data_IF_003730963906
#
_entry.id   IF_003730963906
#
_cell.length_a   1.000
_cell.length_b   1.000
_cell.length_c   1.000
_cell.angle_alpha   90.00
_cell.angle_beta   90.00
_cell.angle_gamma   90.00
#
_symmetry.space_group_name_H-M   'P 1'
#
loop_
_entity.id
_entity.type
_entity.pdbx_description
1 polymer ?
#
# COMPACT_ATOMS: atom_id res chain seq x y z
N UNK A 1 -16.62 21.43 24.24
CA UNK A 1 -16.41 20.33 24.16
C UNK A 1 -15.97 19.95 22.86
N UNK A 2 -14.98 18.64 23.15
CA UNK A 2 -14.52 18.09 21.78
C UNK A 2 -14.10 16.53 21.74
N UNK A 3 -14.20 15.81 20.97
CA UNK A 3 -13.87 14.63 20.48
C UNK A 3 -12.92 14.02 21.60
N UNK A 4 -12.68 12.77 21.86
CA UNK A 4 -11.64 12.29 22.36
C UNK A 4 -10.18 11.84 21.46
N UNK A 5 -10.31 11.98 20.39
CA UNK A 5 -9.14 11.83 19.62
C UNK A 5 -8.43 13.57 19.81
N UNK A 6 -9.25 14.49 19.83
CA UNK A 6 -8.88 15.75 19.71
C UNK A 6 -8.68 16.20 20.92
N UNK A 7 -9.19 15.71 21.94
CA UNK A 7 -8.64 16.07 23.18
C UNK A 7 -7.13 14.98 23.55
N UNK A 8 -6.68 14.16 23.22
CA UNK A 8 -5.60 13.24 23.27
C UNK A 8 -4.78 13.75 22.63
N UNK A 9 -4.71 14.51 21.12
CA UNK A 9 -4.09 15.59 20.76
C UNK A 9 -3.50 16.78 21.11
N UNK A 10 -4.67 17.48 21.60
CA UNK A 10 -3.84 18.14 22.64
C UNK A 10 -2.95 18.23 23.89
N UNK A 11 -3.62 16.85 24.03
CA UNK A 11 -2.85 16.53 25.34
C UNK A 11 -0.98 16.06 25.07
N UNK A 12 -1.04 15.91 24.16
CA UNK A 12 0.40 15.74 23.72
C UNK A 12 1.22 16.70 23.15
N UNK A 13 0.18 17.95 22.77
CA UNK A 13 0.45 18.76 22.15
C UNK A 13 1.51 20.16 23.63
N UNK A 14 0.35 19.79 24.51
CA UNK A 14 0.84 20.16 25.67
C UNK A 14 1.94 20.10 26.50
N UNK A 15 1.91 18.41 26.46
CA UNK A 15 3.30 17.57 27.39
C UNK A 15 4.62 17.84 26.48
N UNK A 16 4.65 17.84 25.09
CA UNK A 16 5.24 18.50 24.02
C UNK A 16 6.12 19.89 23.97
N UNK A 17 5.55 20.53 24.32
CA UNK A 17 5.63 21.86 24.86
C UNK A 17 6.22 22.48 25.85
N UNK A 18 5.69 21.62 27.19
CA UNK A 18 6.30 21.69 28.24
C UNK A 18 7.62 20.95 28.60
N UNK A 19 8.00 20.12 27.23
CA UNK A 19 9.30 19.19 27.21
C UNK A 19 10.59 20.41 26.61
N UNK A 20 9.94 20.59 25.36
CA UNK A 20 10.92 21.65 24.98
C UNK A 20 11.33 22.68 25.59
N UNK A 21 9.98 24.16 26.39
CA UNK A 21 10.22 24.67 27.02
C UNK A 21 9.40 24.68 28.26
N UNK A 22 9.44 24.58 28.90
CA UNK A 22 8.54 24.39 30.34
C UNK A 22 8.51 25.81 30.86
N UNK A 23 9.19 27.25 31.33
CA UNK A 23 8.40 27.97 31.87
C UNK A 23 7.84 29.01 30.70
N UNK A 24 8.06 28.43 29.15
CA UNK A 24 7.05 29.54 28.15
C UNK A 24 6.13 29.20 28.28
N UNK A 25 6.23 27.23 27.71
CA UNK A 25 4.23 26.69 28.02
C UNK A 25 3.69 27.03 28.58
N UNK A 26 3.99 27.00 30.14
CA UNK A 26 3.57 27.61 31.35
C UNK A 26 2.67 29.10 31.32
N UNK A 27 3.32 29.61 30.89
CA UNK A 27 3.30 31.27 30.37
C UNK A 27 2.00 31.66 29.60
N UNK A 28 2.10 30.35 28.08
CA UNK A 28 1.27 30.33 27.24
C UNK A 28 0.07 29.58 27.29
N UNK A 29 0.09 28.50 28.55
CA UNK A 29 -1.45 28.10 28.83
C UNK A 29 -2.38 28.87 30.11
N UNK A 30 -1.17 30.09 30.43
CA UNK A 30 -1.70 30.90 31.14
C UNK A 30 -2.11 32.44 30.38
N UNK A 31 -3.00 32.78 29.55
CA UNK A 31 -2.31 33.80 28.66
C UNK A 31 -3.11 34.83 29.51
N UNK A 32 -3.81 35.24 30.36
CA UNK A 32 -4.08 36.48 31.20
C UNK A 32 -4.47 36.09 32.57
N UNK A 33 -4.19 37.12 33.47
CA UNK A 33 -4.12 37.16 34.80
C UNK A 33 -5.68 36.16 35.39
N UNK A 34 -6.46 36.89 34.55
CA UNK A 34 -8.39 35.80 34.88
C UNK A 34 -8.28 34.93 34.38
N UNK A 35 -7.23 33.84 33.95
CA UNK A 35 -7.29 32.33 33.59
C UNK A 35 -6.86 31.74 34.86
N UNK A 36 -8.08 31.04 35.04
CA UNK A 36 -7.96 30.59 36.66
C UNK A 36 -8.28 28.54 36.27
N UNK A 37 -7.35 27.90 37.47
CA UNK A 37 -7.64 26.24 36.79
C UNK A 37 -8.67 25.85 38.09
N UNK A 38 -9.55 25.39 37.80
CA UNK A 38 -10.46 25.09 38.80
C UNK A 38 -9.77 24.21 39.78
N UNK A 39 -10.29 23.90 40.83
CA UNK A 39 -9.15 22.97 42.19
C UNK A 39 -9.38 21.45 41.50
N UNK A 40 -10.07 20.95 40.83
CA UNK A 40 -10.04 19.72 40.46
C UNK A 40 -10.11 19.14 38.97
N UNK A 41 -9.22 20.51 38.36
CA UNK A 41 -8.96 20.49 37.01
C UNK A 41 -7.30 20.65 37.02
N UNK A 42 -7.10 19.94 36.02
CA UNK A 42 -5.17 20.11 35.60
C UNK A 42 -4.81 20.82 34.71
N UNK A 43 -5.78 21.39 33.89
CA UNK A 43 -5.25 22.34 32.91
C UNK A 43 -6.41 23.68 33.24
N UNK A 44 -5.89 24.60 32.70
CA UNK A 44 -6.88 26.19 32.54
C UNK A 44 -8.33 26.03 32.25
N UNK A 45 -8.86 26.56 32.71
CA UNK A 45 -10.45 26.38 32.25
C UNK A 45 -10.47 27.78 31.13
N UNK A 46 -10.65 27.56 29.44
CA UNK A 46 -10.62 28.13 28.35
C UNK A 46 -11.77 27.71 28.03
N UNK A 47 -11.78 28.61 27.47
CA UNK A 47 -13.07 28.77 26.00
C UNK A 47 -12.39 27.74 24.64
N UNK A 48 -13.57 27.09 23.79
CA UNK A 48 -12.90 26.90 22.69
C UNK A 48 -11.73 27.85 21.88
N UNK A 49 -12.48 28.95 21.78
CA UNK A 49 -12.09 30.26 21.04
C UNK A 49 -10.36 30.35 21.56
N UNK A 50 -10.02 30.57 22.78
CA UNK A 50 -8.88 30.47 23.53
C UNK A 50 -8.15 29.22 23.34
N UNK A 51 -8.91 28.09 23.58
CA UNK A 51 -7.92 26.99 23.36
C UNK A 51 -7.08 26.80 21.58
N UNK A 52 -7.59 27.15 20.75
CA UNK A 52 -7.28 27.75 19.25
C UNK A 52 -6.08 28.19 19.25
N UNK A 53 -6.04 29.76 20.01
CA UNK A 53 -5.02 30.35 19.87
C UNK A 53 -3.89 29.53 20.91
N UNK A 54 -4.08 29.06 22.57
CA UNK A 54 -3.12 28.41 22.81
C UNK A 54 -1.98 27.12 21.89
N UNK A 55 -3.32 26.50 21.46
CA UNK A 55 -2.87 25.14 20.42
C UNK A 55 -1.87 25.93 19.32
N UNK A 56 -2.55 26.53 18.60
CA UNK A 56 -1.14 27.66 17.59
C UNK A 56 0.21 27.92 18.18
N UNK A 57 -0.21 28.76 19.43
CA UNK A 57 1.45 29.10 20.08
C UNK A 57 2.05 27.83 21.30
N UNK A 58 1.35 27.24 21.15
CA UNK A 58 2.14 25.78 21.78
C UNK A 58 2.98 25.15 20.87
N UNK A 59 2.19 25.22 19.40
CA UNK A 59 2.52 24.14 17.87
C UNK A 59 3.48 25.26 17.82
N UNK A 60 4.18 26.33 17.59
CA UNK A 60 4.83 27.33 17.22
C UNK A 60 6.03 27.16 17.94
N UNK A 61 6.04 27.22 19.17
CA UNK A 61 6.57 26.99 20.43
C UNK A 61 8.05 25.80 20.08
N UNK A 62 6.82 24.68 19.65
CA UNK A 62 7.75 23.22 19.05
C UNK A 62 8.48 23.39 18.16
N UNK A 63 7.80 24.09 17.07
CA UNK A 63 8.52 24.17 16.10
C UNK A 63 9.82 25.50 15.90
N UNK A 64 9.55 26.00 16.77
CA UNK A 64 10.65 26.97 16.62
C UNK A 64 11.56 26.80 17.18
N UNK A 65 11.78 25.87 18.42
CA UNK A 65 12.69 25.18 19.16
C UNK A 65 13.69 24.18 17.97
N UNK A 66 12.73 23.12 17.25
CA UNK A 66 13.04 21.80 16.12
C UNK A 66 13.68 22.93 15.56
N UNK A 67 13.20 24.13 14.76
CA UNK A 67 13.88 24.82 13.56
C UNK A 67 15.31 25.70 13.90
N UNK A 68 15.54 25.76 15.19
CA UNK A 68 16.89 26.39 16.04
C UNK A 68 17.98 25.20 16.34
N UNK A 69 17.51 24.05 16.87
CA UNK A 69 18.03 22.76 16.87
C UNK A 69 18.65 22.19 15.69
N UNK A 70 17.85 22.19 14.47
CA UNK A 70 18.58 21.71 13.56
C UNK A 70 18.58 22.48 11.95
N UNK A 71 18.84 23.64 12.83
CA UNK A 71 19.26 24.86 11.16
C UNK A 71 18.34 24.29 10.20
N UNK A 72 16.57 24.51 10.27
CA UNK A 72 15.47 24.48 9.75
C UNK A 72 14.74 25.60 9.26
N UNK A 73 14.39 25.84 8.22
CA UNK A 73 13.25 26.75 8.23
C UNK A 73 12.01 26.18 8.43
N UNK A 74 11.10 26.36 9.84
CA UNK A 74 9.74 25.85 10.12
C UNK A 74 9.17 25.96 8.96
N UNK A 75 8.75 27.16 8.30
CA UNK A 75 7.97 27.62 6.91
C UNK A 75 8.19 26.34 5.59
N UNK A 76 9.51 25.95 5.48
CA UNK A 76 9.17 24.64 4.63
C UNK A 76 9.32 23.00 5.24
N UNK A 77 8.40 22.83 6.66
CA UNK A 77 7.83 21.67 7.20
C UNK A 77 6.63 21.67 6.23
N UNK A 78 6.56 20.20 6.02
CA UNK A 78 4.79 19.57 5.20
C UNK A 78 4.17 19.39 6.31
N UNK A 79 2.96 19.24 6.57
CA UNK A 79 1.80 18.88 7.25
C UNK A 79 2.40 17.72 7.75
N UNK A 80 2.79 16.61 7.39
CA UNK A 80 3.12 15.53 7.83
C UNK A 80 4.47 15.66 8.61
N UNK A 81 5.57 16.43 9.04
CA UNK A 81 6.66 16.78 9.54
C UNK A 81 6.22 16.93 10.64
N UNK A 82 5.63 18.39 10.97
CA UNK A 82 4.49 19.16 11.71
C UNK A 82 4.00 17.77 12.83
N UNK A 83 3.25 17.18 12.41
CA UNK A 83 2.77 16.13 13.16
C UNK A 83 3.89 15.44 13.77
N UNK A 84 4.95 15.02 12.91
CA UNK A 84 5.73 14.08 13.21
C UNK A 84 6.47 14.65 14.84
N UNK A 85 6.91 15.49 14.75
CA UNK A 85 7.43 16.73 15.26
C UNK A 85 6.88 16.88 16.60
N UNK A 86 5.67 17.07 16.67
CA UNK A 86 4.77 17.16 17.61
C UNK A 86 4.57 16.27 18.39
N UNK A 87 4.74 14.46 17.87
CA UNK A 87 4.78 13.50 18.20
C UNK A 87 6.14 12.91 18.72
N UNK A 88 6.86 13.87 18.68
CA UNK A 88 8.44 13.44 19.03
C UNK A 88 8.88 12.17 18.11
N UNK A 89 9.29 12.23 17.30
CA UNK A 89 9.44 10.80 16.30
C UNK A 89 10.96 12.02 15.91
N UNK A 90 11.84 10.94 15.75
CA UNK A 90 12.91 11.57 15.05
C UNK A 90 13.33 11.89 13.52
N UNK A 91 13.24 12.85 12.88
CA UNK A 91 13.36 13.32 11.54
C UNK A 91 14.59 13.73 11.70
N UNK A 92 15.07 13.03 10.76
CA UNK A 92 16.58 13.50 10.36
C UNK A 92 16.55 14.73 9.39
N UNK A 93 17.23 15.54 9.72
CA UNK A 93 16.97 17.31 9.24
C UNK A 93 16.98 17.16 7.98
N UNK A 94 15.72 18.00 7.10
CA UNK A 94 15.72 18.00 5.66
C UNK A 94 17.21 18.72 5.14
N UNK A 95 18.09 17.87 4.42
CA UNK A 95 18.97 18.48 3.85
C UNK A 95 18.99 19.38 2.89
N UNK A 96 20.00 20.49 2.89
CA UNK A 96 19.98 21.88 2.35
C UNK A 96 19.52 21.36 0.68
N UNK A 97 19.68 20.51 0.18
CA UNK A 97 19.59 20.24 -0.85
C UNK A 97 17.62 20.30 -1.54
N UNK A 98 17.23 19.93 -0.27
CA UNK A 98 15.65 20.18 -0.42
C UNK A 98 15.03 21.65 0.09
N UNK A 99 15.69 22.56 0.71
CA UNK A 99 15.59 23.76 0.53
C UNK A 99 15.72 24.71 -0.61
N UNK A 100 16.97 24.24 -1.29
CA UNK A 100 17.41 24.79 -2.31
C UNK A 100 15.89 24.22 -3.31
N UNK A 101 15.70 23.49 -3.42
CA UNK A 101 14.20 22.63 -4.49
C UNK A 101 12.97 23.36 -4.13
N UNK A 102 12.88 24.07 -3.05
CA UNK A 102 11.55 24.59 -2.64
C UNK A 102 12.05 25.95 -3.01
N UNK A 103 13.15 26.93 -3.46
CA UNK A 103 12.93 27.78 -3.52
C UNK A 103 13.33 28.17 -5.30
N UNK A 104 13.79 27.08 -5.82
CA UNK A 104 13.30 26.39 -7.20
C UNK A 104 12.20 26.20 -7.60
N UNK A 105 11.48 25.52 -6.64
CA UNK A 105 10.02 24.86 -7.31
C UNK A 105 8.88 26.75 -7.19
N UNK A 106 9.15 27.57 -6.17
CA UNK A 106 9.09 29.16 -5.92
C UNK A 106 9.00 30.18 -7.24
N UNK A 107 10.55 29.74 -8.27
CA UNK A 107 10.84 30.21 -9.66
C UNK A 107 10.04 29.53 -10.34
N UNK A 108 10.09 28.29 -10.04
CA UNK A 108 9.64 27.49 -11.31
C UNK A 108 8.05 27.27 -11.73
N UNK A 109 7.27 27.75 -10.52
CA UNK A 109 5.96 27.87 -10.65
C UNK A 109 5.08 29.41 -11.73
N UNK A 110 6.01 30.80 -11.49
CA UNK A 110 6.37 31.48 -12.40
C UNK A 110 6.87 31.46 -13.45
N UNK A 111 7.35 30.46 -13.97
CA UNK A 111 8.13 29.55 -15.35
C UNK A 111 7.35 29.13 -15.86
N UNK A 112 6.13 28.11 -15.44
CA UNK A 112 6.01 27.23 -16.16
C UNK A 112 4.44 27.38 -16.90
N UNK A 113 4.89 28.18 -17.73
CA UNK A 113 3.98 28.56 -19.04
C UNK A 113 5.06 28.25 -20.46
N UNK A 114 6.29 28.06 -20.30
CA UNK A 114 6.88 27.69 -21.24
C UNK A 114 7.75 26.03 -21.27
N UNK A 115 7.50 24.97 -21.15
CA UNK A 115 7.84 23.90 -21.64
C UNK A 115 6.99 22.64 -22.66
N UNK A 116 6.30 22.42 -23.95
CA UNK A 116 5.98 21.75 -24.61
C UNK A 116 7.03 22.28 -25.76
N UNK A 117 8.11 20.53 -26.02
CA UNK A 117 8.93 20.00 -26.84
C UNK A 117 8.00 20.13 -28.26
N UNK A 118 8.47 21.36 -29.33
CA UNK A 118 7.32 20.74 -30.71
C UNK A 118 8.37 20.46 -31.35
N UNK A 119 7.77 19.53 -32.38
CA UNK A 119 8.25 18.99 -33.73
C UNK A 119 7.80 19.55 -34.42
N UNK A 120 8.33 20.44 -35.57
CA UNK A 120 8.23 20.80 -36.79
C UNK A 120 7.95 19.93 -38.16
N UNK A 121 6.98 19.35 -39.22
CA UNK A 121 7.58 18.91 -40.37
C UNK A 121 6.55 19.69 -41.23
N UNK A 122 7.29 19.79 -42.51
CA UNK A 122 6.25 20.54 -43.36
C UNK A 122 5.76 18.92 -44.60
N UNK A 123 4.96 19.57 -45.00
CA UNK A 123 4.37 18.43 -46.11
C UNK A 123 4.43 19.27 -47.58
N UNK A 124 4.53 18.42 -48.25
CA UNK A 124 5.02 18.20 -49.64
C UNK A 124 4.71 19.17 -50.87
N UNK A 125 3.08 20.16 -49.94
CA UNK A 125 3.03 21.51 -50.36
C UNK A 125 3.59 22.81 -49.50
N UNK A 126 4.31 22.43 -48.79
CA UNK A 126 4.76 24.07 -48.17
C UNK A 126 4.01 24.42 -46.61
N UNK A 127 2.99 23.50 -46.34
CA UNK A 127 2.33 24.16 -44.69
C UNK A 127 3.35 23.78 -43.65
N UNK A 128 3.36 24.33 -42.64
CA UNK A 128 3.67 23.56 -41.29
C UNK A 128 3.00 23.36 -40.98
N UNK A 129 3.38 22.30 -40.16
CA UNK A 129 2.39 21.02 -39.54
C UNK A 129 3.26 21.09 -37.70
N UNK A 130 2.92 21.61 -36.91
CA UNK A 130 3.38 21.53 -35.38
C UNK A 130 2.61 20.74 -34.52
N UNK A 131 3.17 19.29 -34.40
CA UNK A 131 2.61 17.67 -33.82
C UNK A 131 3.50 18.13 -31.98
N UNK A 132 2.85 18.67 -31.20
CA UNK A 132 2.75 18.47 -30.11
C UNK A 132 2.71 17.33 -29.10
N UNK A 133 3.80 16.86 -28.61
CA UNK A 133 3.51 14.97 -27.96
C UNK A 133 3.69 15.71 -26.45
N UNK A 134 3.02 15.78 -25.77
CA UNK A 134 3.11 15.42 -24.15
C UNK A 134 3.76 14.20 -23.71
N UNK A 135 4.68 13.88 -23.69
CA UNK A 135 5.34 12.51 -22.76
C UNK A 135 5.44 12.93 -21.22
N UNK A 136 4.33 12.57 -20.32
CA UNK A 136 4.81 13.19 -19.24
C UNK A 136 5.07 11.53 -18.23
N UNK A 137 5.80 10.42 -18.67
CA UNK A 137 5.80 9.21 -18.80
C UNK A 137 7.39 9.26 -17.75
N UNK A 138 7.78 10.03 -18.22
CA UNK A 138 10.03 9.88 -17.32
C UNK A 138 9.65 10.42 -16.12
N UNK A 139 8.99 11.69 -15.77
CA UNK A 139 9.05 11.74 -14.60
C UNK A 139 8.59 10.72 -13.17
N UNK A 140 7.59 9.92 -13.86
CA UNK A 140 7.39 9.91 -12.63
C UNK A 140 8.70 8.39 -12.41
N UNK A 141 9.71 8.39 -12.44
CA UNK A 141 10.92 7.86 -11.65
C UNK A 141 10.57 7.97 -10.17
N UNK A 142 9.54 7.18 -9.58
CA UNK A 142 9.36 7.11 -7.83
C UNK A 142 10.95 7.15 -7.35
N UNK A 143 11.27 8.28 -7.03
CA UNK A 143 12.46 8.20 -5.64
C UNK A 143 12.45 7.32 -5.32
N UNK A 144 13.36 6.19 -5.87
CA UNK A 144 13.64 4.77 -4.66
C UNK A 144 14.47 5.09 -3.95
N UNK A 145 14.93 6.12 -2.81
CA UNK A 145 15.82 5.90 -1.64
C UNK A 145 13.73 5.89 -0.79
N UNK A 146 12.93 4.88 -0.56
CA UNK A 146 12.50 4.55 -0.19
C UNK A 146 13.30 2.63 0.43
N UNK A 147 13.57 3.15 1.37
CA UNK A 147 13.90 1.73 2.16
C UNK A 147 13.65 0.60 1.80
N UNK A 148 14.11 -0.17 0.79
CA UNK A 148 13.11 -1.31 0.07
C UNK A 148 14.63 -2.31 1.04
N UNK A 149 15.44 -2.06 1.53
CA UNK A 149 16.31 -2.85 2.38
C UNK A 149 15.56 -3.24 3.75
N UNK A 150 15.09 -1.72 4.45
CA UNK A 150 14.47 -2.06 5.44
C UNK A 150 13.32 -2.86 5.53
N UNK A 151 12.30 -2.77 4.77
CA UNK A 151 11.43 -3.60 4.13
C UNK A 151 11.50 -5.03 3.64
N UNK A 152 12.94 -4.92 2.90
CA UNK A 152 12.68 -6.84 2.75
C UNK A 152 14.06 -7.09 4.20
N UNK A 153 14.22 -6.94 5.00
CA UNK A 153 14.70 -7.39 6.34
C UNK A 153 13.26 -7.62 7.26
N UNK A 154 12.30 -6.22 7.39
CA UNK A 154 11.39 -7.07 7.81
C UNK A 154 10.02 -8.00 7.28
N UNK A 155 10.17 -7.92 5.90
CA UNK A 155 9.54 -9.21 4.67
C UNK A 155 9.75 -10.91 5.56
N UNK A 156 11.41 -10.95 5.75
CA UNK A 156 11.82 -11.95 6.11
C UNK A 156 11.38 -12.57 7.51
N UNK A 157 10.65 -11.74 8.01
CA UNK A 157 9.94 -11.94 9.37
C UNK A 157 8.51 -12.24 9.39
N UNK A 158 7.97 -12.13 8.12
CA UNK A 158 6.38 -12.73 8.36
C UNK A 158 6.13 -13.80 8.60
N UNK A 159 6.70 -14.56 8.36
CA UNK A 159 6.78 -16.33 8.54
C UNK A 159 6.25 -15.98 10.13
N UNK A 160 6.80 -15.21 10.72
CA UNK A 160 6.58 -15.00 12.52
C UNK A 160 4.81 -14.65 12.49
N UNK A 161 4.68 -13.97 11.86
CA UNK A 161 2.95 -13.42 12.07
C UNK A 161 2.16 -14.82 11.43
N UNK A 162 2.76 -15.86 11.01
CA UNK A 162 1.96 -17.20 10.66
C UNK A 162 1.44 -18.15 11.26
N UNK A 163 2.10 -17.65 12.64
CA UNK A 163 1.35 -18.43 14.00
C UNK A 163 0.15 -17.95 14.70
N UNK A 164 0.19 -16.69 14.42
CA UNK A 164 -1.61 -16.01 15.13
C UNK A 164 -2.14 -15.83 14.13
N UNK A 165 -3.26 -16.78 13.31
CA UNK A 165 -4.00 -15.98 12.49
C UNK A 165 -5.38 -16.07 12.40
N UNK A 166 -5.92 -14.60 12.89
CA UNK A 166 -7.09 -14.54 13.15
C UNK A 166 -8.18 -14.66 11.56
N UNK A 167 -9.65 -15.09 11.87
CA UNK A 167 -10.78 -15.61 10.30
C UNK A 167 -11.80 -14.28 10.99
N UNK A 168 -12.22 -13.49 10.45
CA UNK A 168 -13.21 -12.68 11.02
C UNK A 168 -14.61 -13.66 9.89
N UNK A 169 -15.64 -13.84 10.75
CA UNK A 169 -16.71 -14.53 10.68
C UNK A 169 -18.07 -13.81 11.20
N UNK A 170 -18.81 -13.44 10.15
CA UNK A 170 -19.90 -12.88 10.57
C UNK A 170 -20.91 -14.26 10.98
N UNK A 171 -22.10 -14.05 11.59
CA UNK A 171 -23.00 -14.86 11.65
C UNK A 171 -23.24 -16.22 10.55
N UNK A 172 -23.45 -17.35 10.94
CA UNK A 172 -23.63 -18.37 9.60
C UNK A 172 -25.12 -17.96 9.09
N UNK A 173 -24.62 -17.46 8.10
CA UNK A 173 -25.71 -17.48 7.05
C UNK A 173 -26.36 -19.08 6.40
N UNK A 174 -27.66 -19.78 6.81
CA UNK A 174 -27.62 -21.00 5.96
C UNK A 174 -27.77 -21.13 4.92
N UNK A 175 -27.45 -19.68 4.06
CA UNK A 175 -27.89 -20.14 2.47
C UNK A 175 -26.92 -19.85 1.92
N UNK A 176 -25.30 -18.98 2.36
CA UNK A 176 -24.39 -18.92 2.14
C UNK A 176 -23.49 -19.84 1.44
N UNK A 177 -22.34 -20.24 0.69
CA UNK A 177 -21.18 -21.02 0.44
C UNK A 177 -20.16 -21.12 1.46
N UNK A 178 -19.89 -21.73 2.11
CA UNK A 178 -18.78 -22.17 3.19
C UNK A 178 -17.04 -22.59 2.54
N UNK A 179 -15.85 -21.58 2.35
CA UNK A 179 -14.70 -21.57 1.57
C UNK A 179 -13.42 -21.93 2.32
N UNK A 180 -13.40 -23.23 2.25
CA UNK A 180 -11.77 -23.43 2.99
C UNK A 180 -10.96 -23.66 2.67
N UNK A 181 -9.90 -22.75 3.21
CA UNK A 181 -8.33 -22.18 2.80
C UNK A 181 -7.27 -23.08 3.13
N UNK A 182 -6.22 -23.66 2.60
CA UNK A 182 -5.72 -24.71 3.00
C UNK A 182 -4.06 -23.92 3.91
N UNK A 183 -4.12 -24.02 5.08
CA UNK A 183 -2.88 -23.25 5.62
C UNK A 183 -1.47 -23.26 5.30
N UNK A 184 -1.27 -24.65 4.25
CA UNK A 184 -0.28 -24.48 3.51
C UNK A 184 -0.30 -23.24 2.09
N UNK A 185 -0.85 -23.19 1.53
CA UNK A 185 -0.81 -22.18 0.58
C UNK A 185 -1.13 -20.84 1.16
N UNK A 186 -1.71 -20.47 2.17
CA UNK A 186 -2.13 -19.50 2.93
C UNK A 186 -0.70 -19.13 4.13
N UNK A 187 0.12 -19.81 4.40
CA UNK A 187 1.07 -19.59 4.85
C UNK A 187 2.31 -19.25 4.13
N UNK A 188 2.56 -20.30 2.92
CA UNK A 188 3.41 -19.23 1.78
C UNK A 188 2.71 -18.37 0.96
N UNK A 189 1.67 -18.02 0.47
CA UNK A 189 1.30 -16.60 0.53
C UNK A 189 1.53 -15.47 1.22
N UNK A 190 1.51 -15.57 2.77
CA UNK A 190 2.11 -14.38 3.54
C UNK A 190 3.52 -14.44 3.65
N UNK A 191 3.93 -15.35 3.90
CA UNK A 191 6.03 -15.65 3.51
C UNK A 191 5.68 -15.15 2.28
N UNK A 192 5.55 -14.94 1.34
CA UNK A 192 6.09 -14.41 -0.43
C UNK A 192 5.69 -12.66 -0.59
N UNK A 193 5.04 -12.36 1.24
CA UNK A 193 4.55 -11.15 0.85
C UNK A 193 5.33 -9.95 1.00
N UNK A 194 4.82 -8.69 0.94
CA UNK A 194 5.35 -7.13 1.28
C UNK A 194 4.31 -6.81 2.50
N UNK A 195 4.86 -6.05 3.32
CA UNK A 195 4.24 -5.32 4.29
C UNK A 195 3.64 -3.59 4.32
N UNK A 196 3.86 -3.62 2.87
CA UNK A 196 3.52 -2.03 2.53
C UNK A 196 2.35 -2.14 0.83
N UNK A 197 3.41 -3.46 -0.10
CA UNK A 197 2.61 -3.82 -1.22
C UNK A 197 2.07 -4.70 -1.24
N UNK A 198 1.02 -4.39 -1.68
CA UNK A 198 -0.13 -5.49 -2.13
C UNK A 198 -0.06 -6.44 -3.26
N UNK A 199 0.12 -7.55 -2.87
CA UNK A 199 0.32 -8.70 -3.89
C UNK A 199 -1.11 -9.35 -3.77
N UNK A 200 -1.74 -10.08 -5.10
CA UNK A 200 -2.94 -10.98 -5.12
C UNK A 200 -2.31 -12.42 -5.56
N UNK A 201 -3.24 -13.12 -5.51
CA UNK A 201 -3.23 -14.72 -6.30
C UNK A 201 -5.21 -14.97 -6.57
N UNK A 202 -4.91 -15.54 -7.80
CA UNK A 202 -6.17 -15.89 -8.07
C UNK A 202 -6.87 -17.74 -7.37
N UNK A 203 -7.49 -17.49 -7.00
CA UNK A 203 -8.02 -18.85 -6.19
C UNK A 203 -9.23 -19.71 -7.34
N UNK A 204 -8.32 -20.95 -7.22
CA UNK A 204 -9.43 -21.64 -7.87
C UNK A 204 -9.39 -23.22 -6.76
N UNK A 205 -10.02 -23.53 -7.13
CA UNK A 205 -10.64 -24.75 -5.91
C UNK A 205 -12.07 -25.84 -6.53
N UNK A 206 -12.21 -26.49 -5.87
CA UNK A 206 -13.69 -27.62 -6.34
C UNK A 206 -14.81 -27.50 -4.97
N UNK A 207 -15.62 -27.93 -5.68
CA UNK A 207 -16.46 -28.79 -3.84
C UNK A 207 -16.53 -30.17 -4.02
N UNK A 208 -16.19 -30.38 -2.61
CA UNK A 208 -16.29 -32.07 -1.87
C UNK A 208 -17.61 -32.95 -2.90
N UNK A 209 -17.25 -34.08 -3.13
CA UNK A 209 -19.01 -34.59 -4.11
C UNK A 209 -19.78 -35.26 -2.84
N UNK A 210 -19.46 -34.68 -1.71
CA UNK A 210 -20.53 -34.71 -0.62
C UNK A 210 -21.21 -33.78 -0.02
N UNK A 211 -20.49 -32.74 -0.53
CA UNK A 211 -20.95 -31.06 -0.09
C UNK A 211 -21.00 -30.33 -0.94
N UNK A 212 -22.00 -30.01 -1.94
CA UNK A 212 -21.53 -28.85 -2.76
C UNK A 212 -21.57 -27.76 -2.35
N UNK A 213 -22.07 -27.13 -1.28
CA UNK A 213 -22.51 -25.84 -0.45
C UNK A 213 -20.57 -25.78 -0.24
N UNK A 214 -19.58 -26.50 0.46
CA UNK A 214 -18.45 -26.04 0.34
C UNK A 214 -17.67 -25.78 -0.63
N UNK A 215 -16.68 -25.18 -0.55
CA UNK A 215 -16.05 -24.86 -1.81
C UNK A 215 -14.08 -24.71 -0.97
N UNK A 216 -13.90 -25.86 -1.30
CA UNK A 216 -12.10 -26.17 -1.21
C UNK A 216 -11.47 -25.51 -1.89
N UNK A 217 -10.53 -24.65 -1.42
CA UNK A 217 -9.82 -23.43 -2.43
C UNK A 217 -8.21 -24.76 -2.33
N UNK A 218 -8.22 -25.11 -4.01
CA UNK A 218 -7.23 -26.20 -4.11
C UNK A 218 -5.96 -25.50 -4.46
N UNK A 219 -5.76 -24.25 -5.22
CA UNK A 219 -4.96 -23.53 -5.67
C UNK A 219 -5.21 -22.35 -5.52
N UNK A 220 -3.43 -21.45 -5.47
CA UNK A 220 -3.58 -19.76 -5.86
C UNK A 220 -2.90 -20.18 -6.93
N UNK A 221 -3.22 -18.81 -7.73
CA UNK A 221 -1.97 -18.81 -9.13
C UNK A 221 -1.66 -17.63 -8.40
N UNK A 222 -0.36 -17.16 -8.74
CA UNK A 222 0.04 -15.68 -9.25
C UNK A 222 0.23 -15.54 -10.34
N UNK A 223 0.10 -14.85 -10.82
CA UNK A 223 -0.07 -14.22 -12.22
C UNK A 223 1.45 -12.66 -11.82
N UNK A 224 1.62 -12.28 -13.50
CA UNK A 224 2.67 -11.07 -13.01
C UNK A 224 1.57 -9.81 -12.90
N UNK A 225 2.59 -9.06 -11.50
CA UNK A 225 2.13 -8.25 -10.87
C UNK A 225 2.64 -7.04 -10.54
N UNK A 226 2.43 -6.17 -10.17
CA UNK A 226 2.40 -4.92 -8.90
C UNK A 226 1.60 -4.60 -8.09
N UNK A 227 2.07 -3.86 -7.59
CA UNK A 227 1.25 -3.01 -5.83
C UNK A 227 1.55 -2.17 -5.54
N UNK A 228 0.62 -1.07 -5.05
CA UNK A 228 0.50 -0.36 -4.07
C UNK A 228 0.49 -0.43 -2.44
N UNK A 229 0.40 0.40 -1.55
CA UNK A 229 0.12 0.21 -0.63
C UNK A 229 -1.68 0.19 -0.72
N UNK A 230 -2.28 0.58 -1.60
CA UNK A 230 -3.37 0.61 -1.82
C UNK A 230 -4.36 -0.56 -2.48
N UNK A 231 -3.71 -0.94 -3.83
CA UNK A 231 -3.95 -1.72 -4.50
C UNK A 231 -3.21 -2.43 -5.40
N UNK A 232 -3.48 -3.42 -6.06
CA UNK A 232 -2.65 -4.54 -6.88
C UNK A 232 -3.39 -4.12 -8.41
N UNK A 233 -1.88 -4.56 -9.48
CA UNK A 233 -2.52 -4.31 -10.55
C UNK A 233 -1.66 -5.70 -11.37
N UNK A 234 -3.34 -6.22 -12.13
CA UNK A 234 -2.96 -7.45 -12.49
C UNK A 234 -3.73 -7.12 -14.49
N UNK A 235 -3.03 -8.49 -15.20
CA UNK A 235 -3.04 -8.45 -16.53
C UNK A 235 -4.76 -8.81 -16.60
N UNK A 236 -5.30 -7.89 -17.87
CA UNK A 236 -6.87 -8.87 -18.08
C UNK A 236 -6.65 -10.09 -18.61
N UNK A 237 -5.67 -10.84 -19.00
CA UNK A 237 -6.10 -12.03 -19.07
C UNK A 237 -5.97 -13.03 -17.71
N UNK A 238 -6.96 -13.66 -17.67
CA UNK A 238 -6.87 -14.99 -16.62
C UNK A 238 -6.11 -15.94 -16.81
N UNK A 239 -5.97 -16.68 -15.41
CA UNK A 239 -5.02 -17.79 -15.28
C UNK A 239 -5.46 -19.27 -16.66
N UNK A 240 -4.66 -19.74 -17.57
CA UNK A 240 -4.91 -20.31 -17.91
C UNK A 240 -3.96 -21.81 -17.81
N UNK A 241 -4.67 -22.98 -17.61
CA UNK A 241 -3.75 -23.91 -17.82
C UNK A 241 -4.36 -25.25 -17.87
N UNK A 242 -3.66 -26.45 -18.08
CA UNK A 242 -4.67 -27.86 -18.04
C UNK A 242 -5.63 -28.14 -16.81
N UNK A 243 -4.04 -28.17 -15.74
CA UNK A 243 -4.80 -28.36 -14.22
C UNK A 243 -6.08 -27.47 -14.06
N UNK A 244 -5.75 -26.40 -14.02
CA UNK A 244 -6.83 -25.39 -13.93
C UNK A 244 -8.45 -25.95 -14.68
N UNK A 245 -8.46 -26.57 -16.03
CA UNK A 245 -9.69 -26.64 -16.57
C UNK A 245 -10.90 -27.33 -15.73
N UNK A 246 -10.25 -28.66 -14.89
CA UNK A 246 -10.69 -29.22 -13.65
C UNK A 246 -10.79 -28.85 -12.44
N UNK A 247 -11.21 -27.64 -12.35
CA UNK A 247 -11.34 -26.43 -11.30
C UNK A 247 -12.25 -25.38 -11.58
N UNK A 248 -12.48 -24.62 -10.99
CA UNK A 248 -14.12 -23.58 -10.73
C UNK A 248 -12.57 -22.59 -10.38
N UNK A 249 -13.09 -21.28 -10.97
CA UNK A 249 -12.37 -19.71 -9.99
C UNK A 249 -12.83 -19.67 -8.75
N UNK A 250 -12.46 -19.85 -7.88
CA UNK A 250 -13.43 -18.85 -6.46
C UNK A 250 -12.68 -17.76 -6.59
N UNK A 251 -12.38 -17.06 -6.89
CA UNK A 251 -12.31 -15.36 -6.72
C UNK A 251 -10.63 -15.48 -6.76
N UNK A 252 -9.97 -14.40 -5.94
CA UNK A 252 -9.15 -13.79 -5.69
C UNK A 252 -8.41 -13.26 -3.98
N UNK A 253 -7.53 -13.71 -3.51
CA UNK A 253 -6.73 -13.23 -2.42
C UNK A 253 -5.57 -11.99 -2.63
N UNK A 254 -5.67 -11.56 -1.57
CA UNK A 254 -5.01 -9.94 -1.14
C UNK A 254 -4.40 -9.53 -0.47
N UNK A 255 -3.06 -9.74 -0.18
CA UNK A 255 -2.61 -8.55 1.48
C UNK A 255 -3.13 -7.50 1.53
N UNK A 256 -2.97 -6.62 2.13
CA UNK A 256 -3.57 -5.36 3.06
C UNK A 256 -2.66 -5.08 3.99
N UNK A 257 -1.62 -3.64 3.80
CA UNK A 257 -1.22 -3.01 5.22
C UNK A 257 -1.94 -3.36 6.40
N UNK A 258 -2.88 -2.80 5.73
CA UNK A 258 -3.59 -2.25 7.88
C UNK A 258 -5.05 -3.27 7.25
N UNK A 259 -5.52 -3.50 8.29
CA UNK A 259 -6.80 -3.74 8.83
C UNK A 259 -8.16 -3.00 8.62
N UNK A 260 -8.70 -3.05 7.59
CA UNK A 260 -9.56 -1.97 7.20
C UNK A 260 -11.31 -2.89 8.11
N UNK A 261 -12.16 -1.81 8.49
CA UNK A 261 -13.45 -3.02 9.03
C UNK A 261 -14.66 -2.55 8.00
N UNK A 262 -14.18 -2.24 6.83
CA UNK A 262 -14.73 -2.23 5.40
C UNK A 262 -13.97 -3.02 4.02
N UNK A 263 -14.33 -3.53 3.16
CA UNK A 263 -13.93 -3.80 2.25
C UNK A 263 -13.59 -2.46 1.07
N UNK A 264 -12.86 -2.24 0.43
CA UNK A 264 -11.64 -1.23 -0.32
C UNK A 264 -12.74 -0.73 -1.67
N UNK A 265 -13.06 0.23 -1.45
CA UNK A 265 -13.80 0.69 -3.06
C UNK A 265 -12.89 0.32 -4.01
N UNK A 266 -11.35 0.08 -3.94
CA UNK A 266 -10.91 -0.62 -4.98
C UNK A 266 -11.15 -1.90 -5.46
N UNK A 267 -11.14 -2.63 -4.08
CA UNK A 267 -11.57 -4.29 -4.24
C UNK A 267 -12.98 -4.59 -4.78
N UNK A 268 -14.08 -4.22 -4.88
CA UNK A 268 -15.44 -3.88 -5.23
C UNK A 268 -15.10 -3.51 -6.53
N UNK A 269 -14.42 -2.27 -7.08
CA UNK A 269 -13.86 -1.99 -8.73
C UNK A 269 -13.43 -3.32 -9.02
N UNK A 270 -12.85 -3.73 -8.56
CA UNK A 270 -11.65 -4.51 -9.44
C UNK A 270 -12.68 -6.10 -9.59
N UNK A 271 -12.74 -6.61 -8.47
CA UNK A 271 -13.26 -7.85 -8.78
C UNK A 271 -14.78 -7.50 -9.50
N UNK A 272 -15.18 -6.61 -9.55
CA UNK A 272 -16.99 -6.17 -10.49
C UNK A 272 -16.38 -6.21 -12.15
N UNK A 273 -15.26 -5.66 -12.26
CA UNK A 273 -14.26 -5.10 -13.71
C UNK A 273 -14.02 -6.98 -14.16
N UNK A 274 -12.79 -7.40 -13.21
CA UNK A 274 -12.22 -9.20 -13.45
C UNK A 274 -14.13 -9.94 -14.31
N UNK A 275 -15.23 -9.48 -13.00
CA UNK A 275 -16.34 -10.55 -13.59
C UNK A 275 -17.01 -10.06 -14.76
N UNK A 276 -17.01 -8.94 -15.12
CA UNK A 276 -17.56 -8.23 -16.28
C UNK A 276 -17.07 -8.39 -17.49
N UNK A 277 -15.66 -8.73 -17.02
CA UNK A 277 -14.87 -9.30 -18.74
C UNK A 277 -14.57 -10.35 -18.70
N UNK A 278 -14.74 -11.36 -17.60
CA UNK A 278 -15.21 -13.05 -17.50
C UNK A 278 -16.19 -13.62 -17.24
N UNK A 279 -16.86 -14.11 -18.25
CA UNK A 279 -18.31 -14.71 -18.03
C UNK A 279 -18.19 -15.99 -17.25
N UNK A 280 -17.02 -16.51 -17.14
CA UNK A 280 -16.59 -17.92 -16.40
C UNK A 280 -16.76 -17.68 -14.68
N UNK A 281 -16.72 -16.14 -14.23
CA UNK A 281 -16.78 -16.08 -12.99
C UNK A 281 -18.36 -15.98 -13.02
N UNK A 282 -18.41 -16.88 -11.35
CA UNK A 282 -19.90 -16.70 -11.16
C UNK A 282 -20.29 -15.83 -10.12
N UNK A 283 -20.71 -14.67 -9.79
CA UNK A 283 -21.41 -14.10 -8.90
C UNK A 283 -21.62 -14.47 -7.21
N UNK A 284 -21.99 -15.38 -7.16
CA UNK A 284 -22.55 -16.39 -6.39
C UNK A 284 -21.13 -17.10 -5.77
N UNK A 285 -20.07 -17.48 -6.37
CA UNK A 285 -19.25 -18.33 -5.92
C UNK A 285 -17.85 -17.34 -5.64
N UNK A 286 -17.87 -16.72 -6.97
CA UNK A 286 -16.42 -15.86 -6.42
C UNK A 286 -16.30 -14.85 -5.19
N UNK A 287 -15.30 -15.10 -4.87
CA UNK A 287 -15.01 -14.11 -3.46
C UNK A 287 -13.63 -13.08 -3.80
N UNK A 288 -13.87 -12.42 -2.24
CA UNK A 288 -12.46 -11.67 -2.20
C UNK A 288 -12.30 -11.60 -0.97
N UNK A 289 -11.14 -12.24 -0.61
CA UNK A 289 -10.11 -12.97 0.32
C UNK A 289 -9.42 -11.25 0.90
N UNK A 290 -9.24 -10.88 1.88
CA UNK A 290 -7.99 -9.94 2.43
C UNK A 290 -7.21 -10.47 3.18
N UNK A 291 -6.29 -10.14 3.32
CA UNK A 291 -5.60 -10.59 4.44
C UNK A 291 -4.56 -9.71 4.71
N UNK A 292 -4.88 -9.20 6.13
CA UNK A 292 -4.47 -7.93 6.84
C UNK A 292 -3.22 -7.98 7.26
N UNK A 293 -1.94 -7.17 7.47
CA UNK A 293 -1.08 -7.15 8.16
C UNK A 293 -1.59 -6.63 9.69
N UNK A 294 -1.40 -6.98 10.77
CA UNK A 294 -1.84 -6.67 12.43
C UNK A 294 -0.02 -7.06 13.06
N UNK A 295 0.10 -6.26 13.90
CA UNK A 295 1.25 -6.96 14.49
C UNK A 295 1.33 -7.68 15.18
N UNK A 296 2.70 -8.96 14.76
CA UNK A 296 2.67 -9.96 15.52
C UNK A 296 1.86 -11.39 14.43
N UNK A 297 0.15 -10.55 13.79
CA UNK A 297 -0.41 -11.38 13.29
C UNK A 297 -1.13 -11.17 12.06
N UNK A 298 -2.38 -11.76 11.35
CA UNK A 298 -2.68 -11.82 10.00
C UNK A 298 -3.99 -12.09 10.13
N UNK A 299 -4.96 -10.86 10.05
CA UNK A 299 -6.54 -10.96 10.28
C UNK A 299 -6.99 -11.86 8.60
N UNK A 300 -8.04 -12.23 8.67
CA UNK A 300 -8.40 -12.66 7.25
C UNK A 300 -10.27 -12.53 7.21
N UNK A 301 -10.25 -11.79 6.08
CA UNK A 301 -11.61 -11.67 5.77
C UNK A 301 -11.91 -11.88 3.96
N UNK A 302 -13.19 -12.61 4.37
CA UNK A 302 -13.81 -12.65 2.98
C UNK A 302 -15.23 -11.92 2.76
N UNK A 303 -15.26 -11.99 1.54
CA UNK A 303 -16.24 -10.98 0.98
C UNK A 303 -16.54 -11.35 -0.40
N UNK A 304 -18.02 -11.04 -0.54
CA UNK A 304 -18.58 -11.82 -1.78
C UNK A 304 -19.59 -10.10 -2.26
N UNK A 305 -19.24 -9.76 -3.35
CA UNK A 305 -20.15 -8.70 -3.73
C UNK A 305 -21.49 -8.30 -4.01
N UNK A 306 -22.73 -8.12 -3.78
CA UNK A 306 -23.90 -8.28 -3.81
C UNK A 306 -24.05 -7.30 -5.56
N UNK A 307 -25.56 -7.76 -6.14
CA UNK A 307 -25.76 -7.08 -7.40
C UNK A 307 -25.53 -5.91 -7.31
N UNK A 308 -25.97 -4.79 -6.24
CA UNK A 308 -25.76 -3.48 -6.54
C UNK A 308 -24.42 -3.33 -6.49
N UNK A 309 -23.50 -3.95 -5.72
CA UNK A 309 -21.86 -3.77 -5.63
C UNK A 309 -21.66 -3.71 -7.31
N UNK A 310 -21.92 -4.92 -7.32
CA UNK A 310 -21.35 -5.41 -9.00
C UNK A 310 -21.57 -4.35 -9.94
N UNK A 311 -22.82 -3.60 -9.98
CA UNK A 311 -23.38 -2.65 -11.08
C UNK A 311 -22.70 -1.60 -10.65
N UNK A 312 -22.11 -1.12 -9.08
CA UNK A 312 -21.84 0.20 -9.00
C UNK A 312 -20.14 -0.18 -9.92
N UNK A 313 -19.50 -1.19 -9.68
CA UNK A 313 -18.34 -1.59 -9.57
C UNK A 313 -17.81 -1.71 -10.70
N UNK A 314 -18.50 -2.26 -11.73
CA UNK A 314 -18.38 -2.24 -13.33
C UNK A 314 -18.36 -0.80 -14.13
N UNK A 315 -19.11 0.06 -13.29
CA UNK A 315 -19.34 1.70 -13.99
C UNK A 315 -17.96 2.72 -13.13
N UNK A 316 -17.71 2.17 -12.34
CA UNK A 316 -16.74 2.98 -11.12
C UNK A 316 -15.39 3.24 -11.74
N UNK A 317 -15.23 4.44 -12.18
CA UNK A 317 -14.19 5.09 -12.50
C UNK A 317 -12.95 5.93 -11.70
N UNK A 318 -13.56 6.02 -10.96
CA UNK A 318 -12.99 6.54 -9.89
C UNK A 318 -12.00 6.10 -9.04
N UNK A 319 -10.65 6.24 -9.10
CA UNK A 319 -9.69 5.45 -8.29
C UNK A 319 -9.61 6.33 -7.07
N UNK A 320 -10.32 7.54 -6.41
CA UNK A 320 -10.17 7.83 -5.41
C UNK A 320 -10.30 6.60 -3.92
N UNK A 321 -10.49 7.21 -2.71
CA UNK A 321 -10.43 6.55 -1.54
C UNK A 321 -11.32 6.36 -0.92
N UNK A 322 -12.15 7.69 -1.47
CA UNK A 322 -13.78 7.52 -1.27
C UNK A 322 -14.65 8.12 -2.83
N UNK A 323 -14.69 6.98 -3.56
CA UNK A 323 -15.21 7.36 -4.46
C UNK A 323 -17.43 8.13 -4.55
N UNK A 324 -17.92 8.26 -5.63
CA UNK A 324 -18.90 8.79 -5.70
C UNK A 324 -19.89 7.46 -5.48
N UNK A 325 -21.00 7.18 -4.27
CA UNK A 325 -22.15 6.44 -4.32
C UNK A 325 -21.13 5.52 -3.82
N UNK A 326 -20.13 5.04 -3.30
CA UNK A 326 -19.78 3.85 -2.64
C UNK A 326 -20.39 3.61 -0.91
N UNK A 327 -21.27 2.19 -0.79
CA UNK A 327 -21.89 1.91 -0.03
C UNK A 327 -21.26 0.41 0.44
N UNK A 328 -21.43 0.28 2.12
CA UNK A 328 -21.46 -0.97 2.33
C UNK A 328 -21.79 -1.70 2.39
N UNK A 329 -23.71 -1.72 1.77
CA UNK A 329 -24.19 -2.47 0.85
C UNK A 329 -23.87 -3.17 0.03
N UNK A 330 -22.44 -2.80 -0.69
CA UNK A 330 -22.05 -3.27 -2.52
C UNK A 330 -21.38 -4.76 -1.91
N UNK A 331 -21.39 -5.20 -1.10
CA UNK A 331 -21.02 -6.49 -0.96
C UNK A 331 -21.05 -7.15 1.13
N UNK A 332 -21.08 -8.13 0.95
CA UNK A 332 -20.96 -9.10 2.02
C UNK A 332 -20.28 -10.03 2.72
N UNK A 333 -20.41 -10.12 4.13
CA UNK A 333 -18.95 -10.96 4.66
C UNK A 333 -19.62 -12.65 4.32
N UNK A 334 -18.81 -13.57 3.90
CA UNK A 334 -18.77 -14.79 3.56
C UNK A 334 -17.89 -15.25 4.23
N UNK A 335 -18.71 -16.85 4.96
CA UNK A 335 -17.80 -17.95 5.58
C UNK A 335 -16.43 -18.41 5.38
N UNK A 336 -15.63 -18.31 5.92
CA UNK A 336 -14.25 -18.86 5.48
C UNK A 336 -13.68 -19.52 6.60
N UNK A 337 -13.07 -20.91 6.33
CA UNK A 337 -12.53 -22.04 7.47
C UNK A 337 -10.90 -22.01 6.53
N UNK A 338 -10.34 -22.29 8.05
CA UNK A 338 -8.60 -22.86 7.52
C UNK A 338 -8.41 -24.35 7.90
N UNK A 339 -8.30 -24.78 6.71
CA UNK A 339 -7.63 -26.32 7.32
C UNK A 339 -6.58 -26.82 7.04
N UNK A 340 -6.20 -27.77 7.76
CA UNK A 340 -4.62 -28.54 7.75
C UNK A 340 -5.52 -30.10 7.35
N UNK A 341 -5.99 -30.23 6.88
CA UNK A 341 -6.38 -31.64 6.33
C UNK A 341 -6.50 -32.34 5.09
N UNK A 342 -6.07 -31.27 4.01
CA UNK A 342 -5.60 -30.88 2.94
C UNK A 342 -4.79 -30.03 2.28
N UNK A 343 -3.73 -30.13 1.34
CA UNK A 343 -2.93 -29.24 0.97
C UNK A 343 -2.92 -28.54 -0.42
N UNK A 344 -3.19 -27.23 -0.53
CA UNK A 344 -3.07 -26.32 -1.59
C UNK A 344 -1.78 -26.77 -2.26
N UNK A 345 -1.95 -26.08 -3.74
CA UNK A 345 -0.59 -25.59 -4.42
C UNK A 345 -0.67 -24.35 -4.86
N UNK A 346 0.15 -24.11 -5.37
CA UNK A 346 0.85 -22.70 -6.55
C UNK A 346 0.76 -22.94 -7.97
N UNK A 347 0.38 -22.07 -8.79
CA UNK A 347 0.97 -21.71 -9.99
C UNK A 347 1.73 -20.91 -10.36
N UNK A 348 2.76 -20.44 -11.06
CA UNK A 348 3.50 -19.41 -11.17
C UNK A 348 3.61 -19.35 -12.68
N UNK A 349 4.23 -17.64 -13.02
CA UNK A 349 4.41 -17.66 -14.47
C UNK A 349 5.72 -18.32 -14.85
N UNK A 350 5.24 -18.72 -15.87
CA UNK A 350 6.73 -20.33 -16.82
C UNK A 350 7.87 -19.52 -16.67
N UNK A 351 7.98 -18.25 -17.30
CA UNK A 351 9.02 -17.82 -17.96
C UNK A 351 9.57 -16.33 -17.54
N UNK A 352 8.64 -16.14 -16.33
CA UNK A 352 9.17 -14.60 -15.51
C UNK A 352 8.79 -14.62 -14.46
N UNK A 353 8.89 -13.46 -13.66
CA UNK A 353 8.54 -13.08 -12.33
C UNK A 353 7.07 -13.09 -12.10
N UNK A 354 6.44 -13.60 -10.80
CA UNK A 354 5.45 -12.65 -10.75
C UNK A 354 5.19 -11.47 -10.10
N UNK A 355 6.45 -11.06 -9.39
CA UNK A 355 6.58 -9.72 -8.81
C UNK A 355 7.26 -8.69 -10.04
N UNK A 356 6.57 -7.51 -10.11
CA UNK A 356 7.24 -6.57 -11.38
C UNK A 356 7.17 -5.39 -10.45
N UNK A 357 7.28 -5.33 -9.37
CA UNK A 357 7.21 -3.93 -8.70
C UNK A 357 8.78 -3.40 -8.54
N UNK A 358 9.77 -3.82 -8.96
CA UNK A 358 10.74 -3.19 -8.84
C UNK A 358 11.55 -3.20 -10.95
N UNK A 359 10.30 -3.99 -11.53
CA UNK A 359 10.28 -3.93 -12.91
C UNK A 359 8.88 -3.39 -13.68
N UNK A 360 8.44 -2.21 -13.13
CA UNK A 360 6.92 -2.06 -13.62
C UNK A 360 6.65 -1.61 -14.75
N UNK A 361 7.82 -0.76 -15.66
CA UNK A 361 8.01 -0.58 -17.03
C UNK A 361 8.01 -1.82 -18.41
N UNK A 362 8.12 -3.34 -17.54
CA UNK A 362 7.76 -4.57 -17.88
C UNK A 362 6.41 -4.91 -17.76
N UNK A 363 5.37 -4.64 -16.91
CA UNK A 363 4.02 -5.07 -16.90
C UNK A 363 3.34 -4.14 -18.01
N UNK A 364 2.45 -4.83 -19.00
CA UNK A 364 1.69 -4.60 -19.32
C UNK A 364 0.08 -4.92 -19.20
N UNK A 365 -0.89 -4.33 -18.77
CA UNK A 365 -2.29 -4.97 -18.44
C UNK A 365 -2.55 -6.03 -19.11
N UNK A 366 -2.47 -5.83 -20.51
CA UNK A 366 -2.43 -6.83 -21.87
C UNK A 366 -1.37 -7.68 -22.10
N UNK A 367 -0.49 -8.09 -21.38
CA UNK A 367 0.50 -8.80 -21.17
C UNK A 367 -0.05 -10.22 -21.27
N UNK A 368 0.61 -11.54 -22.35
CA UNK A 368 0.55 -12.49 -22.10
C UNK A 368 1.19 -13.38 -21.21
N UNK A 369 0.32 -14.48 -20.02
CA UNK A 369 1.73 -15.28 -19.91
C UNK A 369 1.42 -16.40 -19.77
N UNK A 370 2.31 -17.75 -19.52
CA UNK A 370 1.84 -18.89 -19.14
C UNK A 370 2.24 -19.12 -18.32
N UNK A 371 1.50 -20.34 -17.22
CA UNK A 371 1.89 -20.89 -16.06
C UNK A 371 2.56 -22.11 -15.89
N UNK A 372 2.85 -22.67 -14.72
CA UNK A 372 3.97 -23.84 -14.78
C UNK A 372 3.68 -24.13 -12.97
N UNK A 373 3.67 -25.61 -12.73
CA UNK A 373 4.02 -25.86 -11.47
C UNK A 373 4.55 -25.40 -10.81
N UNK A 374 4.56 -24.71 -9.80
CA UNK A 374 6.00 -24.16 -9.01
C UNK A 374 5.52 -23.30 -7.32
N UNK A 375 6.65 -23.47 -6.82
CA UNK A 375 6.12 -22.31 -5.51
C UNK A 375 6.59 -21.07 -5.65
N UNK A 376 6.19 -19.98 -5.33
CA UNK A 376 5.94 -18.75 -5.65
C UNK A 376 7.42 -18.15 -5.00
N UNK A 377 8.24 -17.40 -4.96
CA UNK A 377 9.92 -16.96 -4.87
C UNK A 377 9.29 -15.63 -3.78
N UNK A 378 9.96 -15.65 -3.04
CA UNK A 378 9.50 -14.37 -1.77
C UNK A 378 9.74 -13.01 -2.87
N UNK A 379 9.00 -11.95 -1.87
CA UNK A 379 8.64 -10.20 -3.00
C UNK A 379 10.09 -9.76 -3.39
N UNK A 380 11.32 -10.25 -2.24
CA UNK A 380 12.45 -9.22 -2.51
C UNK A 380 13.41 -10.44 -3.55
N UNK A 381 12.90 -11.31 -3.39
CA UNK A 381 14.07 -12.79 -4.42
C UNK A 381 14.25 -12.19 -5.67
N UNK A 382 16.20 -12.58 -6.02
CA UNK A 382 16.49 -11.39 -6.67
C UNK A 382 16.05 -11.91 -8.32
N UNK A 383 15.56 -12.77 -8.67
CA UNK A 383 14.70 -12.57 -10.02
C UNK A 383 13.82 -11.58 -10.19
N UNK A 384 13.08 -10.99 -9.15
CA UNK A 384 12.08 -9.92 -9.63
C UNK A 384 12.71 -8.64 -9.00
N UNK A 385 14.24 -8.71 -9.17
CA UNK A 385 15.30 -7.32 -8.92
C UNK A 385 16.48 -7.40 -9.76
N UNK A 386 16.44 -7.57 -11.02
CA UNK A 386 17.89 -7.41 -11.50
C UNK A 386 18.36 -6.59 -12.03
N UNK A 387 18.13 -5.33 -11.90
CA UNK A 387 18.51 -4.31 -12.20
C UNK A 387 19.39 -4.03 -11.13
N UNK A 388 19.45 -3.82 -9.56
CA UNK A 388 20.21 -4.21 -8.25
C UNK A 388 21.37 -4.80 -8.71
N UNK A 389 21.52 -5.85 -9.30
CA UNK A 389 22.36 -6.85 -8.77
C UNK A 389 23.39 -6.14 -10.34
N UNK A 390 22.39 -5.59 -11.24
CA UNK A 390 23.09 -6.00 -12.79
C UNK A 390 24.20 -4.44 -12.47
N UNK A 391 23.77 -3.18 -11.58
CA UNK A 391 23.99 -1.99 -11.24
C UNK A 391 25.38 -2.54 -10.31
N UNK A 392 25.67 -3.70 -9.86
CA UNK A 392 27.36 -3.84 -9.55
C UNK A 392 27.81 -4.50 -9.93
N UNK A 393 27.96 -5.16 -11.04
CA UNK A 393 28.58 -5.77 -11.67
C UNK A 393 29.25 -4.85 -12.76
N UNK A 394 28.63 -3.30 -13.37
CA UNK A 394 29.41 -2.36 -13.63
C UNK A 394 30.24 -1.67 -13.18
N UNK A 395 30.36 -1.66 -11.58
CA UNK A 395 30.85 -0.89 -10.69
C UNK A 395 32.81 -2.09 -10.47
N UNK A 396 32.65 -3.32 -10.61
CA UNK A 396 33.64 -3.93 -10.93
C UNK A 396 34.34 -3.55 -11.67
N UNK A 397 33.91 -3.45 -12.85
CA UNK A 397 34.98 -2.85 -14.11
C UNK A 397 36.10 -1.64 -13.83
N UNK A 398 35.90 -1.49 -12.60
CA UNK A 398 36.79 0.11 -12.50
C UNK A 398 37.73 -0.40 -11.31
N UNK A 399 37.44 -1.25 -11.03
CA UNK A 399 39.03 -1.80 -9.60
C UNK A 399 40.38 -2.62 -10.45
N UNK A 400 41.04 -1.46 -10.69
CA UNK A 400 42.49 -1.31 -10.43
C UNK A 400 42.64 -2.89 -9.76
N UNK A 401 42.81 -3.90 -10.05
CA UNK A 401 43.53 -4.65 -9.11
C UNK A 401 44.76 -4.46 -8.65
N UNK A 402 44.77 -4.66 -6.78
CA UNK A 402 45.59 -4.68 -6.12
C UNK A 402 46.52 -5.63 -6.77
N UNK A 403 47.96 -5.43 -7.20
CA UNK A 403 48.38 -6.84 -7.82
C UNK A 403 48.85 -7.84 -7.19
N UNK A 404 48.47 -8.00 -5.20
CA UNK A 404 49.22 -8.77 -4.31
C UNK A 404 47.72 -9.32 -3.92
N UNK A 405 47.05 -10.62 -4.90
CA UNK A 405 45.89 -11.34 -3.85
C UNK A 405 46.91 -12.57 -3.81
N UNK A 406 47.75 -12.60 -2.67
CA UNK A 406 47.96 -14.49 -2.28
C UNK A 406 46.90 -14.99 -1.90
N UNK A 407 46.48 -15.99 -2.40
CA UNK A 407 45.09 -16.73 -2.13
C UNK A 407 46.02 -18.52 -1.76
N UNK A 408 46.37 -17.93 -0.49
CA UNK A 408 47.29 -19.27 -0.25
C UNK A 408 46.49 -20.67 0.52
N UNK A 409 44.86 -20.49 0.39
CA UNK A 409 43.92 -20.86 0.17
C UNK A 409 43.19 -21.97 -0.91
N UNK A 410 43.78 -21.79 -1.98
CA UNK A 410 43.12 -22.42 -2.74
C UNK A 410 43.88 -23.91 -3.38
#
# INVERSE_FOLDING_TARGET
TISSYTAFSRLILILRALHVNNDRAKVILKPDKTTVTEPHHIWPTLTDEEWIKVEVQLKDLILADYGKKNNVNVASLTQSEIRDIILGMEISAPSQQRQQIAEIEKQTKEQSQLTATQTRTVNKHGDEIITSTTSNYETQTFSSKTEWRVRAISAANLHLRTNHIYVSSDDIKETGYTYILPKNVLKKFICISDLRAQIAGYLYGVSPPDNPQVKEIRCIVMVPQWGTHQTVHLPSQLPQHEYLKEMEPLGWIHTQPNESPQLSPQDVTTHAKIMADNPSWDGEKTIIITCSFTPGSCTLTAYKLTPSGYEWGRQNTDKGNNPKGYLPSHYERVQMLLSDRFLGFFMVPAQSSWNYNFMGVRHDPNMKYELQLANPKEFYHEVHRPSHFLNFALLQEGEVYSADREDLYA
#
